data_IF_765360809865
#
_entry.id   IF_765360809865
#
_cell.length_a   1.000
_cell.length_b   1.000
_cell.length_c   1.000
_cell.angle_alpha   90.00
_cell.angle_beta   90.00
_cell.angle_gamma   90.00
#
_symmetry.space_group_name_H-M   'P 1'
#
loop_
_entity.id
_entity.type
_entity.pdbx_description
1 polymer ?
#
# COMPACT_ATOMS: atom_id res chain seq x y z
N UNK A 1 1.74 -23.66 32.75
CA UNK A 1 2.98 -24.42 32.89
C UNK A 1 2.89 -23.98 31.34
N UNK A 2 4.31 -23.78 30.84
CA UNK A 2 4.98 -23.57 29.20
C UNK A 2 5.00 -25.55 29.40
N UNK A 3 4.66 -25.74 28.42
CA UNK A 3 4.83 -27.39 27.47
C UNK A 3 6.13 -27.09 26.60
N UNK A 4 7.00 -28.10 26.53
CA UNK A 4 7.87 -28.01 25.92
C UNK A 4 7.23 -28.68 24.21
N UNK A 5 8.53 -28.56 23.58
CA UNK A 5 7.56 -28.64 21.91
C UNK A 5 7.47 -30.46 22.05
N UNK A 6 8.17 -31.30 22.57
CA UNK A 6 8.41 -32.62 22.59
C UNK A 6 6.91 -33.40 23.59
N UNK A 7 6.74 -32.04 24.54
CA UNK A 7 4.80 -32.63 24.98
C UNK A 7 4.15 -32.29 24.16
N UNK A 8 4.58 -31.35 23.68
CA UNK A 8 2.90 -30.90 22.22
C UNK A 8 3.28 -31.83 21.43
N UNK A 9 3.93 -31.84 20.88
CA UNK A 9 4.15 -32.65 19.72
C UNK A 9 4.59 -34.40 19.41
N UNK A 10 4.77 -35.21 20.70
CA UNK A 10 5.06 -36.09 21.46
C UNK A 10 6.12 -36.62 19.97
N UNK A 11 6.35 -38.18 19.68
CA UNK A 11 6.90 -38.46 19.27
C UNK A 11 6.92 -37.80 17.45
N UNK A 12 7.99 -37.35 17.15
CA UNK A 12 7.94 -36.71 15.63
C UNK A 12 8.17 -37.71 14.25
N UNK A 13 7.30 -37.80 13.55
CA UNK A 13 7.37 -38.75 12.60
C UNK A 13 8.07 -38.35 11.51
N UNK A 14 9.73 -38.54 11.32
CA UNK A 14 10.48 -38.47 10.37
C UNK A 14 10.39 -38.94 8.53
N UNK A 15 9.24 -40.06 8.67
CA UNK A 15 8.85 -40.61 7.38
C UNK A 15 7.57 -40.11 6.88
N UNK A 16 7.03 -39.10 7.44
CA UNK A 16 6.04 -38.30 6.25
C UNK A 16 6.91 -36.73 5.30
N UNK A 17 6.14 -36.87 4.73
CA UNK A 17 7.01 -36.45 3.79
C UNK A 17 6.96 -34.42 4.00
N UNK A 18 7.95 -34.23 3.45
CA UNK A 18 8.33 -32.53 3.45
C UNK A 18 8.13 -31.86 1.76
N UNK A 19 7.55 -31.63 1.24
CA UNK A 19 7.40 -31.23 0.13
C UNK A 19 8.29 -29.90 -0.27
N UNK A 20 8.98 -29.68 -1.25
CA UNK A 20 10.22 -28.80 -1.55
C UNK A 20 9.12 -27.44 -1.50
N UNK A 21 9.40 -26.33 -1.40
CA UNK A 21 8.98 -24.69 -1.22
C UNK A 21 8.10 -25.07 -3.13
N UNK A 22 8.86 -25.19 -4.02
CA UNK A 22 8.78 -25.22 -5.33
C UNK A 22 7.52 -25.57 -5.65
N UNK A 23 6.96 -27.19 -5.19
CA UNK A 23 6.38 -28.42 -5.22
C UNK A 23 4.93 -27.19 -4.47
N UNK A 24 5.08 -26.82 -3.16
CA UNK A 24 3.90 -26.12 -2.67
C UNK A 24 3.10 -24.81 -3.78
N UNK A 25 4.15 -23.95 -3.98
CA UNK A 25 3.71 -23.07 -4.75
C UNK A 25 2.73 -23.44 -6.32
N UNK A 26 2.93 -25.13 -6.66
CA UNK A 26 2.15 -24.75 -7.26
C UNK A 26 0.94 -25.24 -7.22
N UNK A 27 0.38 -25.24 -5.78
CA UNK A 27 -0.55 -26.27 -5.50
C UNK A 27 -1.57 -25.17 -5.05
N UNK A 28 -2.95 -25.08 -5.37
CA UNK A 28 -4.01 -24.19 -4.60
C UNK A 28 -4.28 -23.66 -3.02
N UNK A 29 -3.29 -22.88 -2.54
CA UNK A 29 -3.97 -22.83 -1.75
C UNK A 29 -5.19 -22.72 -0.40
N UNK A 30 -6.08 -22.40 -1.44
CA UNK A 30 -7.45 -23.01 -0.93
C UNK A 30 -7.68 -24.74 -0.77
N UNK A 31 -7.07 -25.55 -1.81
CA UNK A 31 -7.12 -27.13 -2.16
C UNK A 31 -6.40 -27.92 -0.99
N UNK A 32 -6.98 -27.67 0.13
CA UNK A 32 -6.69 -28.30 1.64
C UNK A 32 -6.52 -30.06 1.47
N UNK A 33 -7.24 -30.49 0.96
CA UNK A 33 -7.28 -31.78 0.44
C UNK A 33 -5.43 -32.36 -0.33
N UNK A 34 -5.00 -31.84 -1.72
CA UNK A 34 -3.85 -31.30 -2.23
C UNK A 34 -2.86 -31.12 -0.99
N UNK A 35 -2.92 -30.23 -0.37
CA UNK A 35 -2.12 -29.58 0.63
C UNK A 35 -2.23 -31.11 1.73
N UNK A 36 -2.87 -31.38 2.52
CA UNK A 36 -2.39 -32.11 3.42
C UNK A 36 -2.43 -33.61 2.97
N UNK A 37 -2.43 -33.72 1.74
CA UNK A 37 -1.56 -35.30 0.98
C UNK A 37 0.05 -34.94 0.82
N UNK A 38 0.38 -33.45 0.38
CA UNK A 38 1.44 -32.70 0.39
C UNK A 38 2.56 -33.34 1.39
N UNK A 39 1.60 -32.67 2.63
CA UNK A 39 2.50 -33.09 3.70
C UNK A 39 2.49 -34.23 4.81
N UNK A 40 1.55 -34.60 4.38
CA UNK A 40 1.23 -36.01 5.69
C UNK A 40 1.52 -37.49 4.57
N UNK A 41 1.04 -37.20 3.23
CA UNK A 41 1.06 -38.46 2.28
C UNK A 41 -0.53 -38.90 2.12
N UNK A 42 -1.65 -37.96 2.82
CA UNK A 42 -3.33 -38.54 3.18
C UNK A 42 -3.84 -37.16 2.69
N UNK A 43 -4.83 -37.59 2.24
CA UNK A 43 -5.90 -36.07 1.98
C UNK A 43 -6.57 -35.71 2.93
N UNK A 44 -7.25 -34.16 3.11
CA UNK A 44 -7.89 -33.84 4.34
C UNK A 44 -9.37 -34.50 4.19
N UNK A 45 -9.12 -35.55 4.64
CA UNK A 45 -10.41 -36.79 5.24
C UNK A 45 -11.26 -35.96 6.68
N UNK A 46 -10.81 -35.76 7.66
CA UNK A 46 -11.54 -34.52 8.44
C UNK A 46 -10.65 -34.11 9.07
N UNK A 47 -10.93 -32.68 10.02
CA UNK A 47 -9.92 -31.73 10.53
C UNK A 47 -9.18 -31.92 11.48
N UNK A 48 -9.62 -33.13 12.44
CA UNK A 48 -8.93 -33.89 13.74
C UNK A 48 -8.25 -35.01 13.29
N UNK A 49 -8.16 -35.58 12.17
CA UNK A 49 -7.28 -36.71 11.53
C UNK A 49 -5.92 -36.11 11.09
N UNK A 50 -6.03 -35.18 10.36
CA UNK A 50 -5.13 -34.45 10.00
C UNK A 50 -4.30 -33.73 10.88
N UNK A 51 -4.94 -32.91 11.70
CA UNK A 51 -4.46 -32.05 13.22
C UNK A 51 -3.80 -33.53 13.64
N UNK A 52 -4.33 -34.44 14.09
CA UNK A 52 -3.53 -35.71 14.78
C UNK A 52 -2.07 -36.32 14.22
N UNK A 53 -1.96 -36.17 12.35
CA UNK A 53 -0.88 -36.19 11.49
C UNK A 53 0.25 -35.05 11.88
N UNK A 54 -0.64 -34.06 11.50
CA UNK A 54 -0.05 -32.37 11.39
C UNK A 54 1.13 -32.14 13.13
N UNK A 55 0.60 -32.75 14.07
CA UNK A 55 1.20 -32.45 15.39
C UNK A 55 2.62 -33.33 15.44
N UNK A 56 2.58 -34.12 14.75
CA UNK A 56 3.74 -34.91 14.53
C UNK A 56 4.96 -34.29 13.50
N UNK A 57 4.25 -33.49 12.24
CA UNK A 57 5.25 -33.26 11.57
C UNK A 57 6.24 -32.50 11.74
N UNK A 58 7.07 -32.85 10.79
CA UNK A 58 9.02 -32.11 11.06
C UNK A 58 8.35 -30.27 10.76
N UNK A 59 7.51 -29.91 10.26
CA UNK A 59 7.33 -28.35 9.84
C UNK A 59 6.71 -27.63 10.96
N UNK A 60 5.67 -28.51 11.86
CA UNK A 60 5.24 -28.28 13.14
C UNK A 60 6.10 -27.93 14.13
N UNK A 61 6.78 -28.92 14.15
CA UNK A 61 8.19 -29.19 15.56
C UNK A 61 8.67 -27.40 15.02
N UNK A 62 9.21 -27.70 14.48
CA UNK A 62 10.24 -26.51 13.49
C UNK A 62 9.31 -25.08 13.77
N UNK A 63 8.20 -24.90 13.76
CA UNK A 63 7.53 -24.04 13.53
C UNK A 63 7.24 -23.93 15.18
N UNK A 64 6.72 -24.36 16.33
CA UNK A 64 6.82 -24.28 17.03
C UNK A 64 7.74 -23.92 18.05
N UNK A 65 9.39 -24.46 17.96
CA UNK A 65 10.49 -24.18 18.16
C UNK A 65 10.72 -22.54 17.97
N UNK A 66 10.27 -21.76 16.77
CA UNK A 66 10.64 -20.39 16.52
C UNK A 66 9.79 -19.90 17.23
N UNK A 67 8.15 -20.00 17.16
CA UNK A 67 7.20 -19.39 17.38
C UNK A 67 6.83 -19.14 18.30
N UNK A 68 6.15 -20.64 19.44
CA UNK A 68 5.53 -20.52 20.75
C UNK A 68 6.03 -19.91 21.92
N UNK A 69 7.38 -19.23 21.87
CA UNK A 69 7.89 -18.23 23.09
C UNK A 69 7.38 -17.14 22.94
N UNK A 70 7.20 -16.19 21.74
CA UNK A 70 7.59 -15.05 21.63
C UNK A 70 6.79 -14.54 19.93
N UNK A 71 6.11 -13.46 19.56
CA UNK A 71 5.40 -13.09 18.39
C UNK A 71 7.42 -12.86 17.50
N UNK A 72 7.24 -13.52 16.23
CA UNK A 72 8.34 -13.61 15.52
C UNK A 72 7.67 -12.32 14.17
N UNK A 73 9.12 -11.60 13.66
CA UNK A 73 8.58 -11.03 12.62
C UNK A 73 8.08 -12.13 11.57
N UNK A 74 7.32 -12.23 9.75
CA UNK A 74 7.27 -13.09 9.45
C UNK A 74 9.06 -13.90 8.66
N UNK A 75 9.45 -13.17 7.97
CA UNK A 75 10.45 -13.11 7.67
C UNK A 75 11.83 -13.95 8.65
N UNK A 76 11.42 -13.50 9.82
CA UNK A 76 12.32 -14.69 11.10
C UNK A 76 12.17 -15.90 10.86
N UNK A 77 10.39 -16.01 10.57
CA UNK A 77 9.91 -17.06 11.17
C UNK A 77 10.69 -18.18 10.40
N UNK A 78 10.42 -17.73 8.94
CA UNK A 78 10.39 -18.40 7.51
C UNK A 78 11.72 -18.69 7.63
N UNK A 79 12.65 -17.75 8.11
CA UNK A 79 14.38 -18.06 8.08
C UNK A 79 14.68 -19.47 9.39
N UNK A 80 13.99 -19.28 10.12
CA UNK A 80 13.85 -20.24 11.64
C UNK A 80 13.56 -21.32 11.03
N UNK A 81 12.78 -21.72 10.25
CA UNK A 81 11.69 -22.88 10.20
C UNK A 81 12.63 -23.37 9.26
N UNK A 82 13.05 -22.76 8.15
CA UNK A 82 13.92 -23.35 6.69
C UNK A 82 15.62 -23.60 7.43
N UNK A 83 15.96 -22.82 8.23
CA UNK A 83 17.27 -23.84 9.22
C UNK A 83 17.23 -24.65 9.61
N UNK A 84 15.94 -25.55 10.14
CA UNK A 84 15.73 -26.87 11.09
C UNK A 84 15.27 -27.85 9.82
N UNK A 85 15.30 -27.38 9.01
CA UNK A 85 14.24 -28.56 7.23
C UNK A 85 15.67 -27.86 6.13
N UNK A 86 16.37 -29.51 6.25
CA UNK A 86 17.40 -28.99 5.13
C UNK A 86 17.20 -28.76 3.53
N UNK A 87 16.30 -29.22 3.48
CA UNK A 87 15.30 -28.94 2.05
C UNK A 87 14.71 -28.05 2.23
N UNK A 88 14.34 -27.34 2.54
CA UNK A 88 13.62 -25.63 2.42
C UNK A 88 14.95 -24.59 3.09
N UNK A 89 16.06 -24.84 4.01
CA UNK A 89 17.19 -24.19 3.85
C UNK A 89 17.92 -24.17 2.77
N UNK A 90 18.20 -25.09 1.96
CA UNK A 90 18.60 -25.21 0.28
C UNK A 90 17.97 -23.89 -0.42
N UNK A 91 16.17 -24.35 -0.47
CA UNK A 91 15.76 -23.94 -1.54
C UNK A 91 15.47 -22.16 -0.86
N UNK A 92 16.00 -21.68 0.37
CA UNK A 92 15.63 -20.38 0.72
C UNK A 92 17.15 -19.79 0.76
N UNK A 93 17.96 -20.21 0.04
CA UNK A 93 19.49 -19.78 -0.64
C UNK A 93 19.11 -19.62 -2.12
N UNK A 94 17.67 -19.98 -2.61
CA UNK A 94 17.66 -19.91 -3.94
C UNK A 94 16.41 -18.69 -4.67
N UNK A 95 15.68 -19.13 -3.85
CA UNK A 95 14.05 -18.25 -3.70
C UNK A 95 13.30 -18.01 -2.22
N UNK A 96 13.47 -16.86 -1.99
CA UNK A 96 13.25 -16.41 -0.51
C UNK A 96 11.43 -16.46 -0.57
N UNK A 97 11.04 -16.10 -1.82
CA UNK A 97 9.67 -16.10 -1.79
C UNK A 97 9.12 -17.71 -1.70
N UNK A 98 9.57 -18.57 -2.24
CA UNK A 98 8.90 -19.50 -2.91
C UNK A 98 9.04 -20.28 -1.33
N UNK A 99 10.03 -20.29 -0.35
CA UNK A 99 9.94 -20.90 0.94
C UNK A 99 8.55 -19.86 1.49
N UNK A 100 8.57 -18.51 1.60
CA UNK A 100 7.45 -17.73 2.44
C UNK A 100 6.01 -18.55 2.17
N UNK A 101 6.06 -18.39 0.63
CA UNK A 101 4.57 -18.88 0.27
C UNK A 101 4.22 -21.09 0.56
N UNK A 102 5.47 -21.34 1.04
CA UNK A 102 5.38 -22.65 1.30
C UNK A 102 5.04 -22.69 2.65
N UNK A 103 5.70 -21.80 3.62
CA UNK A 103 5.06 -21.77 5.19
C UNK A 103 3.89 -21.23 5.26
N UNK A 104 3.44 -20.70 4.08
CA UNK A 104 2.08 -19.66 4.45
C UNK A 104 1.04 -20.77 4.02
N UNK A 105 1.14 -21.58 3.03
CA UNK A 105 0.41 -22.47 2.97
C UNK A 105 0.31 -23.90 3.70
N UNK A 106 2.02 -24.20 4.64
CA UNK A 106 1.48 -25.06 5.87
C UNK A 106 0.78 -24.50 6.76
N UNK A 107 1.16 -23.04 6.92
CA UNK A 107 -0.24 -22.76 8.28
C UNK A 107 -1.24 -22.14 7.98
N UNK A 108 -2.25 -21.88 6.64
CA UNK A 108 -3.24 -22.39 6.37
C UNK A 108 -3.74 -23.61 6.73
N UNK A 109 -3.13 -24.83 6.39
CA UNK A 109 -3.75 -26.13 6.41
C UNK A 109 -3.54 -26.27 7.99
N UNK A 110 -2.64 -25.95 8.67
CA UNK A 110 -2.76 -25.60 9.89
C UNK A 110 -3.93 -24.99 10.88
N UNK A 111 -3.91 -24.18 10.76
CA UNK A 111 -5.30 -23.49 11.07
C UNK A 111 -6.59 -24.27 10.84
N UNK A 112 -6.79 -24.81 9.64
CA UNK A 112 -8.00 -25.53 9.53
C UNK A 112 -8.14 -27.01 10.31
N UNK A 113 -6.79 -27.44 11.08
CA UNK A 113 -6.94 -29.01 11.28
C UNK A 113 -7.21 -28.71 13.06
N UNK A 114 -7.51 -29.44 13.86
CA UNK A 114 -8.53 -29.58 14.93
C UNK A 114 -8.04 -30.94 16.18
N UNK A 115 -7.62 -30.27 17.34
CA UNK A 115 -6.54 -30.84 18.33
C UNK A 115 -7.76 -31.58 19.60
N UNK A 116 -7.42 -32.48 19.88
CA UNK A 116 -7.76 -33.04 21.18
C UNK A 116 -7.64 -32.02 22.50
N UNK A 117 -8.44 -32.35 23.44
CA UNK A 117 -8.67 -31.18 24.60
C UNK A 117 -8.32 -32.29 25.46
N UNK A 118 -7.17 -32.51 26.75
CA UNK A 118 -7.03 -32.98 27.28
C UNK A 118 -8.50 -33.55 28.20
N UNK A 119 -9.57 -32.89 28.03
CA UNK A 119 -11.01 -33.20 28.54
C UNK A 119 -11.90 -33.58 27.46
N UNK A 120 -10.71 -34.35 26.28
CA UNK A 120 -11.65 -34.91 25.08
C UNK A 120 -12.70 -34.15 24.12
N UNK A 121 -12.81 -32.76 24.69
CA UNK A 121 -13.12 -31.88 23.61
C UNK A 121 -12.55 -31.43 21.97
N UNK A 122 -13.14 -31.12 21.23
CA UNK A 122 -12.49 -30.78 19.66
C UNK A 122 -12.05 -29.31 19.68
N UNK A 123 -10.95 -28.88 19.24
CA UNK A 123 -10.43 -26.80 19.49
C UNK A 123 -9.51 -27.15 18.36
N UNK A 124 -9.56 -25.75 17.46
CA UNK A 124 -8.15 -25.85 16.61
C UNK A 124 -6.88 -26.35 17.12
N UNK A 125 -6.43 -26.94 16.38
CA UNK A 125 -4.53 -27.58 16.53
C UNK A 125 -4.01 -26.35 17.05
N UNK A 126 -3.71 -25.47 16.49
CA UNK A 126 -2.95 -24.71 17.14
C UNK A 126 -4.01 -23.19 17.08
N UNK A 127 -3.46 -22.06 18.47
CA UNK A 127 -4.02 -20.69 17.91
C UNK A 127 -3.41 -19.98 16.62
N UNK A 128 -2.88 -19.51 15.62
CA UNK A 128 -2.38 -19.01 14.76
C UNK A 128 -2.68 -17.08 14.74
N UNK A 129 -1.85 -16.33 15.25
CA UNK A 129 -2.07 -14.80 15.04
C UNK A 129 -1.04 -14.60 14.40
N UNK A 130 -2.11 -13.47 13.20
CA UNK A 130 -1.67 -12.96 12.24
C UNK A 130 -1.45 -11.55 12.68
N UNK A 131 -0.28 -10.32 12.95
CA UNK A 131 -0.48 -9.32 13.24
C UNK A 131 0.40 -8.64 12.66
N UNK A 132 -0.59 -7.77 11.79
CA UNK A 132 0.04 -6.78 10.67
C UNK A 132 0.29 -5.31 11.32
N UNK A 133 1.89 -4.52 11.02
CA UNK A 133 1.55 -3.69 11.85
C UNK A 133 1.36 -2.17 10.68
N UNK A 134 0.95 -1.89 10.64
CA UNK A 134 0.76 -0.47 9.67
C UNK A 134 1.33 0.67 10.08
N UNK A 135 2.56 1.52 9.40
CA UNK A 135 3.02 2.37 9.89
C UNK A 135 3.10 3.60 8.92
N UNK A 136 3.09 4.17 9.46
CA UNK A 136 3.11 5.76 8.63
C UNK A 136 3.73 5.75 7.61
N UNK A 137 3.93 6.42 6.62
CA UNK A 137 4.70 6.73 5.29
C UNK A 137 4.90 8.06 5.30
N UNK A 138 6.19 8.70 6.21
CA UNK A 138 5.95 9.66 7.08
C UNK A 138 7.53 10.10 6.48
N UNK A 139 8.56 9.79 6.87
CA UNK A 139 9.76 10.37 6.45
C UNK A 139 10.45 9.12 5.37
N UNK A 140 10.23 9.06 3.86
CA UNK A 140 10.31 8.32 3.22
C UNK A 140 11.97 8.95 2.05
N UNK A 141 12.88 8.38 1.86
CA UNK A 141 14.20 8.72 1.12
C UNK A 141 13.88 7.93 0.18
N UNK A 142 14.09 8.89 -1.18
CA UNK A 142 14.14 7.86 -2.95
C UNK A 142 15.29 8.32 -2.79
N UNK A 143 16.03 6.97 -3.83
CA UNK A 143 17.74 7.14 -3.96
C UNK A 143 17.42 7.92 -5.21
N UNK A 144 18.64 8.26 -5.04
CA UNK A 144 19.32 9.29 -6.61
C UNK A 144 19.41 8.70 -7.32
N UNK A 145 18.94 7.77 -8.07
CA UNK A 145 19.06 7.07 -9.31
C UNK A 145 17.78 7.45 -10.61
N UNK A 146 18.17 6.79 -11.81
CA UNK A 146 17.27 6.23 -12.62
C UNK A 146 16.35 5.55 -12.58
N UNK A 147 16.49 4.47 -11.42
CA UNK A 147 15.50 3.69 -11.14
C UNK A 147 14.91 3.87 -9.96
N UNK A 148 13.37 4.09 -9.91
CA UNK A 148 13.12 4.54 -8.81
C UNK A 148 13.43 3.29 -7.60
N UNK A 149 13.95 3.92 -6.25
CA UNK A 149 14.03 2.99 -5.06
C UNK A 149 13.67 3.79 -3.87
N UNK A 150 13.05 3.34 -3.01
CA UNK A 150 12.68 4.34 -1.87
C UNK A 150 12.91 3.42 -0.05
N UNK A 151 13.40 4.11 0.48
CA UNK A 151 13.83 3.69 1.84
C UNK A 151 12.91 4.48 3.39
N UNK A 152 12.71 3.72 4.16
CA UNK A 152 12.33 4.70 5.57
C UNK A 152 13.92 5.47 6.02
N UNK A 153 13.68 7.15 6.17
CA UNK A 153 14.39 7.63 6.49
C UNK A 153 15.07 7.10 7.81
N UNK A 154 14.64 6.45 8.93
CA UNK A 154 15.40 6.04 10.33
C UNK A 154 15.68 4.17 9.81
N UNK A 155 15.71 3.88 8.75
CA UNK A 155 16.31 2.78 8.32
C UNK A 155 17.58 2.83 8.51
N UNK A 156 18.57 1.57 9.07
CA UNK A 156 20.12 1.56 9.26
C UNK A 156 20.41 1.74 7.92
N UNK A 157 21.77 2.16 7.20
CA UNK A 157 22.36 2.56 6.24
C UNK A 157 22.35 0.98 5.38
N UNK A 158 22.38 0.57 4.44
CA UNK A 158 23.13 -0.73 3.51
C UNK A 158 24.49 -0.83 3.54
N UNK A 159 24.84 -1.84 4.47
CA UNK A 159 26.52 -2.14 4.27
C UNK A 159 27.09 -2.11 2.90
N UNK A 160 26.27 -2.10 1.77
CA UNK A 160 26.15 -2.46 0.17
C UNK A 160 26.27 -1.33 -0.77
N UNK A 161 25.65 -0.40 -0.22
CA UNK A 161 25.73 0.79 -1.21
C UNK A 161 26.32 2.34 -0.99
N UNK A 162 27.19 2.50 -0.43
CA UNK A 162 28.00 3.80 -0.42
C UNK A 162 28.33 4.55 -1.30
N UNK A 163 27.53 4.48 -2.33
CA UNK A 163 27.61 4.86 -3.93
C UNK A 163 26.28 6.08 -3.70
N UNK A 164 25.51 5.51 -3.33
CA UNK A 164 24.20 6.57 -4.00
C UNK A 164 23.36 6.93 -2.56
N UNK A 165 23.67 7.74 -2.74
CA UNK A 165 22.88 9.16 -2.28
C UNK A 165 21.52 9.25 -1.91
N UNK A 166 20.45 9.62 -0.87
CA UNK A 166 19.06 9.31 -0.46
C UNK A 166 18.57 10.90 -0.28
N UNK A 167 17.67 10.92 -0.92
CA UNK A 167 17.22 12.62 -0.09
C UNK A 167 15.69 12.56 -0.52
N UNK A 168 14.99 12.95 0.75
CA UNK A 168 13.24 13.38 0.43
C UNK A 168 12.91 13.12 -0.94
N UNK A 169 11.84 12.30 -0.75
CA UNK A 169 10.94 12.23 -1.63
C UNK A 169 10.10 13.03 -1.89
N UNK A 170 9.49 13.92 -2.84
CA UNK A 170 8.95 14.95 -2.71
C UNK A 170 7.89 14.88 -4.10
N UNK A 171 6.98 15.58 -4.14
CA UNK A 171 5.61 15.20 -5.41
C UNK A 171 5.13 16.15 -5.65
N UNK A 172 4.68 17.01 -6.80
CA UNK A 172 3.34 17.75 -6.88
C UNK A 172 2.17 17.43 -6.86
N UNK A 173 0.89 18.29 -5.87
CA UNK A 173 -0.01 17.80 -6.04
C UNK A 173 -1.11 18.42 -7.15
N UNK A 174 -0.33 19.23 -8.15
CA UNK A 174 -0.97 19.49 -8.93
C UNK A 174 -0.83 18.54 -10.23
N UNK A 175 0.69 18.49 -10.53
CA UNK A 175 1.23 17.74 -12.27
C UNK A 175 1.41 16.33 -11.92
N UNK A 176 1.43 16.06 -10.60
CA UNK A 176 2.14 14.50 -10.27
C UNK A 176 2.69 14.31 -10.44
N UNK A 177 3.89 15.34 -11.03
CA UNK A 177 5.86 15.18 -11.27
C UNK A 177 6.50 14.49 -9.73
N UNK A 178 7.73 14.03 -9.57
CA UNK A 178 8.38 13.50 -8.13
C UNK A 178 9.61 13.76 -8.30
N UNK A 179 10.49 13.58 -7.55
CA UNK A 179 11.51 13.71 -7.25
C UNK A 179 12.43 13.84 -6.21
N UNK A 180 13.04 14.92 -5.81
CA UNK A 180 13.64 14.58 -4.70
C UNK A 180 13.99 16.17 -3.70
N UNK A 181 13.70 16.48 -2.66
CA UNK A 181 14.49 17.92 -1.74
C UNK A 181 15.46 17.47 -1.26
N UNK A 182 16.52 18.38 -2.10
CA UNK A 182 17.86 18.63 -1.66
C UNK A 182 18.28 20.25 -0.76
N UNK A 183 18.82 20.17 -0.04
CA UNK A 183 19.63 21.29 0.90
C UNK A 183 20.56 22.05 0.67
N UNK A 184 20.69 23.39 0.75
CA UNK A 184 21.54 23.96 -0.24
C UNK A 184 22.77 24.35 1.39
N UNK A 185 23.72 24.41 0.47
CA UNK A 185 25.34 24.78 1.85
C UNK A 185 25.57 26.13 1.53
N UNK A 186 25.56 26.73 2.31
CA UNK A 186 25.55 28.25 1.76
C UNK A 186 27.16 28.77 2.53
N UNK A 187 27.82 27.98 2.85
CA UNK A 187 29.24 27.71 3.55
C UNK A 187 30.47 28.32 2.50
N UNK A 188 30.29 27.65 1.19
CA UNK A 188 30.87 27.33 0.22
C UNK A 188 31.35 28.85 -0.89
N UNK A 189 31.12 30.14 -0.21
CA UNK A 189 31.68 30.79 -1.55
C UNK A 189 30.56 31.61 -2.60
N UNK A 190 30.71 32.76 -2.50
CA UNK A 190 29.81 33.99 -3.23
C UNK A 190 30.60 33.59 -4.69
N UNK A 191 29.60 32.99 -5.74
CA UNK A 191 30.11 33.01 -7.18
C UNK A 191 29.32 32.56 -8.05
N UNK A 192 28.95 33.52 -8.95
CA UNK A 192 27.90 32.94 -9.93
C UNK A 192 27.86 31.80 -11.13
N UNK A 193 29.28 31.45 -10.64
CA UNK A 193 29.37 29.88 -10.69
C UNK A 193 29.01 28.77 -10.23
N UNK A 194 28.69 29.09 -8.72
CA UNK A 194 28.33 27.77 -8.09
C UNK A 194 26.60 27.36 -7.94
N UNK A 195 27.11 27.06 -9.10
CA UNK A 195 26.04 25.46 -8.92
C UNK A 195 25.69 25.05 -7.75
N UNK A 196 24.79 25.30 -6.73
CA UNK A 196 24.33 24.89 -5.35
C UNK A 196 24.69 23.53 -4.93
N UNK A 197 25.69 23.11 -4.15
CA UNK A 197 26.07 22.03 -3.80
C UNK A 197 24.76 21.64 -3.19
N UNK A 198 24.10 20.23 -3.02
CA UNK A 198 23.18 19.79 -2.13
C UNK A 198 23.93 19.17 -1.27
N UNK A 199 23.78 19.56 -0.03
CA UNK A 199 24.44 18.66 1.71
C UNK A 199 23.68 17.52 1.60
N UNK A 200 24.67 16.28 1.30
CA UNK A 200 24.34 15.32 2.16
C UNK A 200 24.70 15.32 2.95
N UNK A 201 24.66 15.94 4.19
CA UNK A 201 25.15 16.05 5.65
C UNK A 201 24.14 15.12 6.39
N UNK A 202 25.00 14.49 7.61
CA UNK A 202 24.70 13.07 8.68
C UNK A 202 23.72 14.26 9.38
N UNK A 203 24.10 15.35 9.43
CA UNK A 203 24.03 16.39 10.60
C UNK A 203 22.97 17.25 10.04
N UNK A 204 22.41 17.18 9.12
CA UNK A 204 21.51 17.98 8.58
C UNK A 204 20.17 17.04 8.58
N UNK A 205 18.88 17.03 8.86
CA UNK A 205 17.88 16.63 9.04
C UNK A 205 16.86 17.55 7.63
N UNK A 206 16.66 17.21 6.49
CA UNK A 206 16.18 17.74 5.33
C UNK A 206 14.92 18.12 5.62
N UNK A 207 14.02 17.14 6.35
CA UNK A 207 12.34 17.84 6.87
C UNK A 207 12.62 18.46 7.61
N UNK A 208 13.76 18.85 8.67
CA UNK A 208 13.54 20.21 9.35
C UNK A 208 13.90 20.94 9.45
N UNK A 209 14.64 21.26 7.82
CA UNK A 209 15.06 22.49 7.07
C UNK A 209 14.51 23.08 6.43
N UNK A 210 13.18 21.89 6.31
CA UNK A 210 11.90 22.28 4.96
C UNK A 210 11.00 22.98 6.34
N UNK A 211 11.44 22.96 7.41
CA UNK A 211 9.93 23.85 7.93
C UNK A 211 10.47 25.00 9.03
N UNK A 212 12.02 24.48 9.15
CA UNK A 212 12.35 26.04 9.77
C UNK A 212 13.19 27.04 9.03
N UNK A 213 13.49 26.40 7.66
CA UNK A 213 14.58 26.91 6.97
C UNK A 213 14.58 27.07 5.49
N UNK A 214 12.99 26.81 5.30
CA UNK A 214 12.84 26.43 3.81
C UNK A 214 13.31 27.03 2.33
N UNK A 215 13.99 28.19 2.87
CA UNK A 215 14.67 28.95 1.71
C UNK A 215 15.99 28.49 1.46
N UNK A 216 16.42 27.47 2.34
CA UNK A 216 17.63 26.69 2.10
C UNK A 216 17.12 25.35 1.29
N UNK A 217 15.84 24.82 0.71
CA UNK A 217 15.56 23.98 0.40
C UNK A 217 15.33 23.97 -0.82
N UNK A 218 15.64 23.16 -2.42
CA UNK A 218 16.10 22.77 -3.60
C UNK A 218 14.10 21.67 -3.96
N UNK A 219 13.45 22.27 -4.49
CA UNK A 219 12.90 20.74 -5.05
C UNK A 219 13.38 20.43 -6.38
N UNK A 220 13.61 19.40 -6.61
CA UNK A 220 14.31 19.28 -8.19
C UNK A 220 13.42 17.86 -8.13
N UNK A 221 12.12 18.05 -9.66
CA UNK A 221 11.39 17.37 -9.77
C UNK A 221 12.36 16.42 -11.44
N UNK A 222 11.75 15.09 -11.29
CA UNK A 222 12.40 14.09 -12.73
C UNK A 222 11.83 14.91 -13.71
N UNK A 223 12.54 15.52 -14.70
CA UNK A 223 12.14 15.78 -16.00
C UNK A 223 12.12 15.03 -17.15
N UNK A 224 11.44 14.92 -18.00
CA UNK A 224 11.15 13.76 -19.38
C UNK A 224 12.21 14.34 -20.21
N UNK A 225 13.36 14.27 -21.23
CA UNK A 225 14.16 14.77 -21.84
C UNK A 225 13.16 14.87 -23.01
N UNK A 226 13.06 15.25 -24.06
CA UNK A 226 13.99 17.23 -24.23
C UNK A 226 12.75 17.81 -23.21
N UNK A 227 12.78 18.58 -22.66
CA UNK A 227 12.12 19.72 -21.81
C UNK A 227 12.76 20.85 -21.31
N UNK A 228 12.85 22.48 -21.98
CA UNK A 228 13.33 23.33 -21.55
C UNK A 228 13.77 23.66 -20.16
N UNK A 229 14.94 24.13 -19.84
CA UNK A 229 15.26 24.17 -18.24
C UNK A 229 15.58 23.02 -17.47
N UNK A 230 16.47 22.04 -18.22
CA UNK A 230 16.53 21.19 -17.69
C UNK A 230 17.94 20.87 -17.30
N UNK A 231 18.03 20.53 -15.71
CA UNK A 231 19.51 20.63 -15.40
C UNK A 231 19.41 19.05 -15.05
N UNK A 232 21.39 18.70 -14.58
CA UNK A 232 21.28 17.09 -14.49
C UNK A 232 21.51 17.06 -13.37
N UNK A 233 21.42 16.15 -12.40
CA UNK A 233 21.74 15.70 -11.16
C UNK A 233 22.60 15.06 -11.11
N UNK A 234 23.62 14.64 -10.84
CA UNK A 234 24.64 13.95 -10.45
C UNK A 234 24.30 12.93 -9.02
N UNK A 235 24.27 11.82 -9.76
CA UNK A 235 23.95 10.61 -8.12
C UNK A 235 25.23 10.10 -7.59
N UNK A 236 26.35 10.99 -8.26
CA UNK A 236 27.42 10.35 -7.07
C UNK A 236 28.01 11.87 -6.10
N UNK A 237 27.98 12.94 -6.53
CA UNK A 237 28.02 13.94 -6.04
C UNK A 237 27.06 14.48 -5.69
N UNK A 238 25.83 14.26 -5.82
CA UNK A 238 24.81 14.81 -5.44
C UNK A 238 24.46 16.34 -6.05
N UNK A 239 25.41 16.85 -7.07
CA UNK A 239 25.46 18.34 -7.32
C UNK A 239 24.72 18.29 -9.12
N UNK A 240 24.03 19.33 -9.20
CA UNK A 240 23.07 19.93 -9.97
C UNK A 240 24.28 20.56 -10.98
N UNK A 241 23.93 20.22 -12.30
CA UNK A 241 24.91 20.77 -13.44
C UNK A 241 23.95 21.37 -14.48
N UNK A 242 24.13 22.44 -15.33
CA UNK A 242 24.07 23.03 -16.84
C UNK A 242 25.26 22.07 -17.39
N UNK A 243 24.23 22.08 -18.36
CA UNK A 243 24.70 20.98 -19.27
C UNK A 243 24.89 19.85 -19.41
N UNK A 244 25.53 19.33 -21.04
CA UNK A 244 25.69 18.45 -21.15
C UNK A 244 26.43 17.18 -21.53
N UNK A 245 28.08 17.20 -20.75
CA UNK A 245 28.79 16.88 -20.83
C UNK A 245 28.95 15.47 -19.97
N UNK A 246 28.10 14.86 -19.45
CA UNK A 246 27.57 13.43 -19.19
C UNK A 246 26.39 13.03 -18.93
N UNK A 247 25.81 12.77 -19.63
CA UNK A 247 24.37 12.16 -20.08
C UNK A 247 23.79 10.89 -19.45
N UNK A 248 25.34 10.17 -19.58
CA UNK A 248 24.97 8.70 -19.33
C UNK A 248 24.46 8.22 -18.07
N UNK A 249 24.88 9.22 -17.06
CA UNK A 249 25.26 8.47 -15.47
C UNK A 249 24.31 9.94 -14.82
N UNK A 250 23.21 10.82 -15.44
CA UNK A 250 23.34 11.63 -14.64
C UNK A 250 21.82 11.87 -14.72
N UNK A 251 21.14 12.54 -14.05
CA UNK A 251 19.48 12.44 -13.83
C UNK A 251 19.01 13.99 -14.38
N UNK A 252 17.72 13.80 -15.19
CA UNK A 252 17.43 15.01 -15.95
C UNK A 252 16.34 15.73 -14.95
N UNK A 253 16.76 16.76 -14.39
CA UNK A 253 15.44 17.31 -13.21
C UNK A 253 15.40 18.90 -13.37
N UNK A 254 14.39 19.32 -13.54
CA UNK A 254 13.58 20.82 -13.24
C UNK A 254 13.80 21.21 -11.50
N UNK A 255 14.49 22.24 -11.49
CA UNK A 255 15.05 22.93 -10.40
C UNK A 255 14.40 24.20 -10.07
N UNK A 256 13.26 24.34 -9.06
CA UNK A 256 12.29 25.42 -8.42
C UNK A 256 13.46 26.94 -8.46
N UNK A 257 13.08 27.74 -9.47
CA UNK A 257 13.76 29.06 -9.30
C UNK A 257 14.91 28.82 -9.88
N UNK A 258 15.14 28.04 -10.97
CA UNK A 258 16.34 27.82 -11.94
C UNK A 258 16.29 28.48 -13.67
N UNK A 259 14.42 28.14 -13.79
CA UNK A 259 14.08 28.32 -14.88
C UNK A 259 14.14 29.52 -15.40
N UNK A 260 14.73 29.80 -17.09
CA UNK A 260 15.35 31.38 -17.13
C UNK A 260 16.91 31.81 -17.06
N UNK A 261 16.70 32.80 -18.36
CA UNK A 261 18.24 33.46 -18.33
C UNK A 261 18.74 34.22 -16.64
N UNK A 262 17.59 34.59 -16.05
CA UNK A 262 18.21 35.81 -15.00
C UNK A 262 17.67 34.78 -13.66
N UNK A 263 17.82 33.45 -13.46
CA UNK A 263 17.94 32.81 -12.10
C UNK A 263 18.97 33.02 -11.04
N UNK A 264 18.12 34.32 -9.92
CA UNK A 264 18.86 34.42 -8.94
C UNK A 264 18.73 33.56 -7.58
N UNK A 265 19.63 34.07 -6.74
CA UNK A 265 19.86 33.25 -5.33
C UNK A 265 18.56 33.58 -5.00
N UNK A 266 18.12 35.06 -5.00
CA UNK A 266 16.95 35.75 -4.25
C UNK A 266 15.41 34.76 -4.65
N UNK A 267 14.90 34.80 -6.67
CA UNK A 267 14.18 34.53 -7.24
C UNK A 267 14.69 32.36 -6.22
N UNK A 268 15.30 32.13 -6.21
CA UNK A 268 15.15 30.47 -6.05
C UNK A 268 15.15 30.36 -4.27
N UNK A 269 15.24 30.94 -3.77
CA UNK A 269 14.90 31.41 -2.28
C UNK A 269 13.12 31.48 -2.20
N UNK A 270 12.66 32.07 -3.09
CA UNK A 270 11.31 32.77 -3.05
C UNK A 270 10.42 31.60 -3.27
N UNK A 271 10.54 31.16 -4.64
CA UNK A 271 10.24 29.80 -4.91
C UNK A 271 10.18 28.40 -3.85
N UNK A 272 11.04 28.61 -3.19
CA UNK A 272 11.34 27.38 -2.54
C UNK A 272 10.42 27.52 -0.73
N UNK A 273 10.47 29.19 -0.57
CA UNK A 273 9.65 29.53 0.39
C UNK A 273 8.09 29.50 0.24
N UNK A 274 8.01 29.62 -1.02
CA UNK A 274 6.37 29.17 -1.81
C UNK A 274 6.02 27.89 -1.98
N UNK A 275 6.85 26.73 -2.29
CA UNK A 275 6.78 25.79 -2.30
C UNK A 275 6.62 25.63 -3.94
N UNK A 276 7.04 26.37 -4.77
CA UNK A 276 6.56 26.36 -6.09
C UNK A 276 7.11 24.69 -7.04
N UNK A 277 6.28 24.71 -7.74
CA UNK A 277 6.62 23.70 -8.88
C UNK A 277 7.67 23.94 -10.22
N UNK A 278 8.79 22.99 -10.03
CA UNK A 278 9.46 23.82 -11.14
C UNK A 278 8.86 23.15 -12.30
N UNK A 279 8.02 22.51 -12.47
CA UNK A 279 7.33 22.03 -13.74
C UNK A 279 5.75 22.69 -14.15
N UNK A 280 5.07 22.93 -13.33
CA UNK A 280 3.87 23.47 -13.65
C UNK A 280 3.63 25.00 -12.93
N UNK A 281 4.69 25.32 -12.67
CA UNK A 281 4.91 26.84 -11.49
C UNK A 281 3.37 27.05 -10.57
N UNK A 282 2.90 25.86 -10.00
CA UNK A 282 1.61 25.84 -8.91
C UNK A 282 2.50 26.41 -8.07
N UNK A 283 2.01 26.81 -6.86
CA UNK A 283 2.61 27.70 -5.79
C UNK A 283 2.13 26.36 -4.62
N UNK A 284 2.69 26.46 -3.20
CA UNK A 284 2.16 25.61 -2.49
C UNK A 284 2.27 24.01 -2.98
N UNK A 285 2.25 23.90 -3.84
CA UNK A 285 2.16 22.76 -4.60
C UNK A 285 3.17 21.45 -3.69
N UNK A 286 4.03 21.59 -3.76
CA UNK A 286 5.21 20.31 -3.24
C UNK A 286 4.58 19.93 -2.10
N UNK A 287 4.74 18.28 -1.46
CA UNK A 287 4.63 17.33 -0.56
C UNK A 287 5.32 16.31 -0.52
N UNK A 288 5.89 16.24 0.67
CA UNK A 288 7.00 15.00 1.03
C UNK A 288 5.76 13.74 0.65
N UNK A 289 6.77 12.67 -0.21
CA UNK A 289 5.27 11.59 -0.42
C UNK A 289 5.36 11.18 0.79
N UNK A 290 4.78 10.35 0.98
CA UNK A 290 3.77 9.75 2.35
C UNK A 290 2.63 9.54 2.42
N UNK A 291 1.47 8.90 3.41
CA UNK A 291 0.56 8.54 3.45
C UNK A 291 0.10 8.81 5.14
N UNK A 292 -0.74 9.07 5.89
CA UNK A 292 -1.39 8.74 6.15
C UNK A 292 -1.81 7.45 7.08
N UNK A 293 -1.57 6.35 8.32
CA UNK A 293 -2.05 5.22 8.69
C UNK A 293 -3.27 4.84 8.17
N UNK A 294 -3.78 5.53 8.40
CA UNK A 294 -5.16 5.40 8.06
C UNK A 294 -5.64 5.49 6.73
N UNK A 295 -5.04 5.92 5.63
CA UNK A 295 -4.82 5.63 4.25
C UNK A 295 -4.78 4.07 3.99
N UNK A 296 -3.44 4.11 4.11
CA UNK A 296 -2.97 2.75 4.34
C UNK A 296 -3.48 1.61 4.67
N UNK A 297 -4.36 1.90 6.06
CA UNK A 297 -5.01 0.76 6.87
C UNK A 297 -6.35 0.64 5.57
N UNK A 298 -6.93 1.85 5.01
CA UNK A 298 -7.86 1.57 4.35
C UNK A 298 -8.26 1.19 2.88
N UNK A 299 -6.73 1.07 2.62
CA UNK A 299 -6.54 0.23 1.33
C UNK A 299 -6.21 -1.42 1.66
N UNK A 300 -5.82 -1.64 2.70
CA UNK A 300 -5.13 -2.68 3.02
C UNK A 300 -6.32 -3.61 3.27
N UNK A 301 -7.40 -3.16 4.29
CA UNK A 301 -8.60 -3.54 5.00
C UNK A 301 -9.14 -3.67 3.44
N UNK A 302 -9.31 -3.00 2.82
CA UNK A 302 -10.40 -3.28 1.22
C UNK A 302 -9.64 -4.28 0.46
N UNK A 303 -8.11 -4.48 0.28
CA UNK A 303 -7.43 -5.33 -0.19
C UNK A 303 -7.74 -6.73 0.37
N UNK A 304 -8.05 -7.10 1.61
CA UNK A 304 -8.01 -7.95 2.93
C UNK A 304 -9.70 -8.65 2.26
N UNK A 305 -10.21 -7.56 2.66
CA UNK A 305 -11.83 -7.84 2.30
C UNK A 305 -12.65 -8.84 0.91
N UNK A 306 -11.79 -7.80 -0.03
CA UNK A 306 -11.83 -8.13 -1.26
C UNK A 306 -11.18 -9.37 -1.91
N UNK A 307 -10.76 -10.04 -0.71
CA UNK A 307 -9.92 -11.40 -1.15
C UNK A 307 -10.71 -12.41 -1.13
N UNK A 308 -10.70 -13.85 -2.60
CA UNK A 308 -11.44 -14.78 -2.16
C UNK A 308 -11.50 -15.41 -1.31
N UNK A 309 -9.90 -15.30 -0.40
CA UNK A 309 -9.29 -16.58 0.25
C UNK A 309 -10.00 -15.75 1.63
N UNK A 310 -10.58 -14.73 2.40
CA UNK A 310 -11.60 -14.67 3.65
C UNK A 310 -12.74 -15.15 3.13
N UNK A 311 -13.25 -15.88 4.04
CA UNK A 311 -14.63 -16.12 3.71
C UNK A 311 -15.19 -14.86 4.14
N UNK A 312 -16.83 -14.90 3.65
CA UNK A 312 -17.24 -13.77 4.05
C UNK A 312 -17.73 -13.39 5.79
N UNK A 313 -18.41 -14.48 6.52
CA UNK A 313 -18.39 -14.54 8.42
C UNK A 313 -17.23 -14.51 9.06
N UNK A 314 -15.66 -14.34 8.24
CA UNK A 314 -14.62 -14.02 8.60
C UNK A 314 -14.00 -12.45 8.10
N UNK A 315 -14.81 -11.66 7.16
CA UNK A 315 -14.99 -10.45 7.18
C UNK A 315 -14.73 -9.23 7.96
N UNK A 316 -14.32 -9.42 9.49
CA UNK A 316 -14.30 -8.04 10.26
C UNK A 316 -12.66 -7.61 10.80
N UNK A 317 -13.23 -6.53 11.27
CA UNK A 317 -11.72 -5.71 11.59
C UNK A 317 -11.99 -4.82 12.80
N UNK A 318 -11.32 -5.21 13.68
CA UNK A 318 -11.19 -4.42 15.05
C UNK A 318 -10.16 -3.57 14.96
N UNK A 319 -10.31 -1.97 14.95
CA UNK A 319 -9.07 -1.86 15.25
C UNK A 319 -9.12 -0.69 16.63
N UNK A 320 -7.84 -0.57 17.10
CA UNK A 320 -7.41 0.63 18.64
C UNK A 320 -6.85 0.94 18.26
N UNK A 321 -7.54 2.65 19.00
CA UNK A 321 -6.68 3.40 19.28
C UNK A 321 -6.76 3.92 20.64
N UNK A 322 -5.75 4.86 21.44
CA UNK A 322 -5.58 5.09 22.43
C UNK A 322 -6.43 6.22 23.31
N UNK A 323 -7.68 6.43 21.84
CA UNK A 323 -8.51 7.64 22.25
C UNK A 323 -9.74 7.06 21.59
N UNK A 324 -11.31 7.64 22.34
CA UNK A 324 -12.22 7.17 22.10
C UNK A 324 -12.44 8.15 20.53
N UNK A 325 -11.88 9.48 20.87
CA UNK A 325 -11.79 10.17 19.21
C UNK A 325 -11.64 9.98 18.48
N UNK A 326 -10.02 9.97 18.48
CA UNK A 326 -9.25 9.41 17.25
C UNK A 326 -9.99 7.87 16.95
N UNK A 327 -10.42 7.30 17.61
CA UNK A 327 -11.09 5.83 16.79
C UNK A 327 -12.66 6.29 16.14
N UNK A 328 -13.03 7.47 16.62
CA UNK A 328 -14.62 7.69 15.71
C UNK A 328 -13.75 8.54 14.62
N UNK A 329 -13.34 9.24 14.22
CA UNK A 329 -12.44 10.08 13.40
C UNK A 329 -11.78 8.70 12.23
N UNK A 330 -11.30 8.12 13.13
CA UNK A 330 -11.04 6.96 12.07
C UNK A 330 -11.67 5.85 11.38
N UNK A 331 -12.47 5.90 11.95
CA UNK A 331 -13.84 4.66 11.62
C UNK A 331 -14.67 5.77 10.78
N UNK A 332 -15.22 7.49 10.37
CA UNK A 332 -15.65 7.85 9.71
C UNK A 332 -14.81 8.21 8.31
N UNK A 333 -13.55 8.19 8.63
CA UNK A 333 -12.33 8.33 7.59
C UNK A 333 -12.62 7.13 6.76
N UNK A 334 -12.19 5.86 7.06
CA UNK A 334 -12.39 4.49 6.76
C UNK A 334 -13.51 4.64 5.77
N UNK A 335 -14.57 4.35 6.73
CA UNK A 335 -16.08 4.69 5.70
C UNK A 335 -16.12 5.93 4.35
N UNK A 336 -16.02 6.60 4.68
CA UNK A 336 -15.71 7.53 3.44
C UNK A 336 -14.48 8.01 3.02
N UNK A 337 -13.74 7.05 2.93
CA UNK A 337 -12.40 6.52 1.74
C UNK A 337 -12.75 5.07 0.99
N UNK A 338 -13.39 4.36 1.58
CA UNK A 338 -14.01 3.11 1.03
C UNK A 338 -14.75 3.01 0.18
N UNK A 339 -15.90 4.32 0.63
CA UNK A 339 -17.01 5.01 -0.71
C UNK A 339 -16.45 5.36 -1.72
N UNK A 340 -15.55 6.24 -1.74
CA UNK A 340 -15.03 7.30 -2.72
C UNK A 340 -14.19 6.55 -3.56
N UNK A 341 -13.48 5.07 -2.96
CA UNK A 341 -12.73 4.60 -3.71
C UNK A 341 -14.20 3.70 -4.95
N UNK A 342 -15.03 3.09 -4.06
CA UNK A 342 -16.23 2.11 -4.50
C UNK A 342 -16.36 3.05 -5.94
N UNK A 343 -16.88 4.50 -5.57
CA UNK A 343 -17.64 5.39 -6.15
C UNK A 343 -16.62 5.61 -7.94
N UNK A 344 -15.07 5.65 -7.42
CA UNK A 344 -14.02 5.98 -8.46
C UNK A 344 -14.36 5.07 -9.30
N UNK A 345 -13.91 3.21 -8.66
CA UNK A 345 -13.91 2.51 -9.23
C UNK A 345 -14.99 1.88 -10.88
N UNK A 346 -16.40 2.30 -9.88
CA UNK A 346 -17.82 1.88 -10.76
C UNK A 346 -18.03 2.90 -11.99
N UNK A 347 -17.48 4.50 -11.40
CA UNK A 347 -17.46 5.23 -12.28
C UNK A 347 -16.78 5.19 -13.70
N UNK A 348 -15.03 5.06 -13.03
CA UNK A 348 -13.65 4.52 -14.29
C UNK A 348 -15.03 3.47 -15.23
N UNK A 349 -15.48 2.20 -14.02
CA UNK A 349 -15.67 1.29 -15.25
C UNK A 349 -16.92 1.58 -15.99
N UNK A 350 -17.66 2.38 -15.81
CA UNK A 350 -18.73 2.90 -16.37
C UNK A 350 -18.81 3.33 -17.68
N UNK A 351 -17.43 4.37 -17.16
CA UNK A 351 -17.28 5.26 -18.12
C UNK A 351 -16.21 4.11 -19.78
N UNK A 352 -15.72 3.65 -19.13
CA UNK A 352 -14.86 2.54 -20.06
C UNK A 352 -15.53 1.53 -20.92
N UNK A 353 -16.84 1.50 -20.33
CA UNK A 353 -17.84 0.66 -21.22
C UNK A 353 -18.67 1.14 -22.18
N UNK A 354 -18.60 2.50 -21.66
CA UNK A 354 -19.89 3.51 -22.58
C UNK A 354 -19.08 4.39 -23.27
N UNK A 355 -17.55 4.48 -23.25
CA UNK A 355 -17.07 5.46 -23.69
C UNK A 355 -17.16 7.06 -23.39
N UNK A 356 -18.37 8.06 -24.02
CA UNK A 356 -18.73 9.12 -23.63
C UNK A 356 -20.11 8.59 -23.04
N UNK A 357 -20.22 9.40 -21.98
CA UNK A 357 -21.44 9.64 -21.13
C UNK A 357 -21.70 11.07 -20.76
N UNK A 358 -23.15 11.51 -20.90
CA UNK A 358 -23.39 12.76 -20.80
C UNK A 358 -23.69 12.81 -19.44
N UNK A 359 -22.83 13.71 -18.35
CA UNK A 359 -22.73 14.06 -17.24
C UNK A 359 -24.12 13.88 -16.39
N UNK A 360 -25.30 14.58 -16.85
CA UNK A 360 -26.53 14.19 -16.46
C UNK A 360 -27.08 12.48 -16.11
N UNK A 361 -26.59 11.84 -17.06
CA UNK A 361 -26.38 10.53 -17.19
C UNK A 361 -25.48 9.52 -16.67
N UNK A 362 -25.19 10.01 -15.83
CA UNK A 362 -23.71 9.30 -14.96
C UNK A 362 -24.58 8.33 -14.17
N UNK A 363 -25.24 8.97 -13.30
CA UNK A 363 -25.97 8.45 -12.05
C UNK A 363 -26.63 6.82 -12.41
N UNK A 364 -27.80 7.06 -13.68
CA UNK A 364 -28.30 6.39 -14.58
C UNK A 364 -27.36 4.72 -14.60
N UNK A 365 -26.22 5.36 -15.69
CA UNK A 365 -25.41 4.52 -16.21
C UNK A 365 -24.54 3.52 -14.88
N UNK A 366 -23.92 4.30 -13.89
CA UNK A 366 -23.55 4.00 -12.51
C UNK A 366 -24.29 2.62 -12.01
N UNK A 367 -25.84 3.29 -11.48
CA UNK A 367 -27.08 2.40 -10.81
C UNK A 367 -26.85 1.15 -11.56
N UNK A 368 -27.15 1.42 -13.22
CA UNK A 368 -27.90 0.28 -14.17
C UNK A 368 -26.54 -0.85 -13.94
N UNK A 369 -25.27 -0.38 -14.06
CA UNK A 369 -24.03 -1.14 -13.93
C UNK A 369 -24.06 -2.06 -12.82
N UNK A 370 -24.02 -1.37 -11.22
CA UNK A 370 -24.31 -2.10 -9.95
C UNK A 370 -25.88 -3.30 -10.40
N UNK A 371 -26.60 -2.82 -10.81
CA UNK A 371 -27.49 -3.71 -10.43
C UNK A 371 -27.31 -4.83 -11.99
N UNK A 372 -26.36 -4.82 -12.23
CA UNK A 372 -26.06 -5.93 -13.12
C UNK A 372 -25.09 -6.85 -12.88
N UNK A 373 -24.67 -6.20 -12.00
CA UNK A 373 -23.31 -7.17 -10.88
C UNK A 373 -23.89 -8.19 -10.14
N UNK A 374 -22.75 -9.24 -10.00
CA UNK A 374 -22.75 -10.65 -9.52
C UNK A 374 -23.63 -10.25 -8.19
N UNK A 375 -23.60 -9.50 -7.62
CA UNK A 375 -24.10 -9.17 -6.05
C UNK A 375 -24.38 -7.51 -6.28
N UNK A 376 -25.73 -8.07 -7.00
CA UNK A 376 -26.33 -6.29 -7.29
C UNK A 376 -27.26 -5.33 -5.80
N UNK A 377 -27.58 -5.97 -5.14
CA UNK A 377 -27.57 -5.29 -3.53
C UNK A 377 -26.07 -4.97 -3.20
N UNK A 378 -25.08 -5.52 -3.01
CA UNK A 378 -23.87 -5.44 -2.08
C UNK A 378 -23.45 -3.77 -3.05
N UNK A 379 -23.35 -4.45 -4.73
CA UNK A 379 -22.50 -3.12 -5.51
C UNK A 379 -23.03 -2.12 -5.00
N UNK A 380 -24.69 -2.07 -5.26
CA UNK A 380 -25.57 -0.45 -5.15
C UNK A 380 -24.91 -0.13 -3.03
N UNK A 381 -25.53 -1.03 -2.52
CA UNK A 381 -24.43 -0.26 -1.03
C UNK A 381 -23.19 0.05 -0.86
N UNK A 382 -22.52 -0.38 -1.81
CA UNK A 382 -20.96 0.06 -2.01
C UNK A 382 -20.75 1.99 -2.27
N UNK A 383 -21.91 2.18 -2.83
CA UNK A 383 -22.48 3.61 -3.74
C UNK A 383 -22.82 3.98 -2.77
N UNK A 384 -24.08 3.76 -1.79
CA UNK A 384 -24.64 4.75 -0.72
C UNK A 384 -23.30 5.37 0.13
N UNK A 385 -23.42 7.04 0.05
CA UNK A 385 -22.64 7.59 0.84
C UNK A 385 -22.44 7.36 2.66
N UNK A 386 -21.53 6.97 3.14
CA UNK A 386 -21.95 6.52 4.93
C UNK A 386 -22.89 7.58 5.40
N UNK A 387 -22.92 8.95 4.87
CA UNK A 387 -23.88 9.91 5.58
C UNK A 387 -25.27 9.07 5.86
N UNK A 388 -25.63 8.62 4.19
CA UNK A 388 -27.16 8.48 4.22
C UNK A 388 -27.31 6.52 4.82
N UNK A 389 -26.11 6.07 5.04
CA UNK A 389 -26.24 4.60 5.52
C UNK A 389 -26.89 4.34 6.89
N UNK A 390 -26.91 5.52 7.51
CA UNK A 390 -27.48 5.77 9.02
C UNK A 390 -28.93 5.83 8.72
N UNK A 391 -29.56 6.09 7.98
CA UNK A 391 -31.07 6.03 7.82
C UNK A 391 -31.58 4.95 7.39
N UNK A 392 -31.71 3.93 8.17
CA UNK A 392 -32.12 2.69 8.42
C UNK A 392 -33.22 2.06 6.66
N UNK A 393 -34.07 3.76 6.93
CA UNK A 393 -35.08 3.29 5.52
C UNK A 393 -34.64 3.31 4.22
N UNK A 394 -33.39 3.42 3.84
CA UNK A 394 -32.83 3.36 2.75
C UNK A 394 -32.07 1.47 2.24
N UNK A 395 -31.79 1.01 3.38
CA UNK A 395 -31.63 -0.70 3.40
C UNK A 395 -32.97 -1.45 3.47
N UNK A 396 -33.59 -1.11 4.35
CA UNK A 396 -35.12 -1.63 3.99
C UNK A 396 -35.75 -1.24 2.47
N UNK A 397 -35.92 -0.41 2.11
CA UNK A 397 -36.01 0.18 0.49
C UNK A 397 -35.23 -0.85 -0.45
N UNK A 398 -34.32 -0.63 -0.16
CA UNK A 398 -33.71 -1.51 -1.29
C UNK A 398 -34.23 -3.07 -0.94
N UNK A 399 -34.27 -3.79 -0.06
CA UNK A 399 -34.29 -5.00 0.12
C UNK A 399 -36.17 -5.64 -0.45
N UNK A 400 -36.80 -3.86 -0.59
CA UNK A 400 -38.06 -4.42 -1.02
C UNK A 400 -38.48 -3.55 -1.92
N UNK A 401 -37.90 -4.19 -3.57
CA UNK A 401 -38.20 -3.21 -4.72
C UNK A 401 -39.48 -3.30 -5.27
N UNK A 402 -39.98 -2.23 -5.58
CA UNK A 402 -41.03 -1.88 -6.08
C UNK A 402 -41.77 -1.07 -4.89
N UNK A 403 -41.92 -0.54 -3.78
CA UNK A 403 -42.35 0.10 -3.05
C UNK A 403 -41.86 1.59 -3.60
N UNK A 404 -43.21 2.41 -2.74
CA UNK A 404 -42.39 4.17 -2.97
C UNK A 404 -41.11 4.71 -2.57
N UNK A 405 -41.48 4.32 -1.24
CA UNK A 405 -40.24 4.09 -0.37
C UNK A 405 -38.89 3.68 -1.01
N UNK A 406 -38.65 2.57 -1.91
CA UNK A 406 -37.52 2.00 -2.53
C UNK A 406 -37.35 2.98 -3.82
N UNK A 407 -38.04 3.73 -4.58
CA UNK A 407 -38.26 4.80 -5.56
C UNK A 407 -37.63 5.42 -5.08
N UNK A 408 -37.97 6.44 -4.03
CA UNK A 408 -37.47 7.68 -3.20
C UNK A 408 -35.86 7.20 -2.81
N UNK A 409 -35.63 6.51 -2.20
CA UNK A 409 -34.49 6.03 -1.89
C UNK A 409 -33.11 5.98 -3.25
N UNK A 410 -33.51 5.30 -4.35
CA UNK A 410 -33.25 5.16 -5.45
C UNK A 410 -32.78 6.59 -6.39
N UNK A 411 -34.25 7.60 -6.52
CA UNK A 411 -33.99 8.54 -6.56
C UNK A 411 -32.96 9.83 -5.82
N UNK A 412 -32.90 10.04 -4.73
CA UNK A 412 -32.03 10.13 -3.84
C UNK A 412 -30.55 10.03 -3.99
N UNK A 413 -30.16 8.55 -3.76
CA UNK A 413 -29.16 8.16 -4.35
C UNK A 413 -28.72 8.32 -5.78
N UNK A 414 -29.71 8.49 -6.38
CA UNK A 414 -29.38 8.77 -8.19
C UNK A 414 -28.63 10.47 -7.78
N UNK A 415 -29.49 11.23 -7.40
CA UNK A 415 -29.27 12.86 -7.38
C UNK A 415 -27.97 12.90 -6.58
N UNK A 416 -27.71 11.69 -5.18
CA UNK A 416 -26.16 12.34 -4.82
C UNK A 416 -24.75 11.62 -5.39
N UNK A 417 -25.22 10.79 -6.35
CA UNK A 417 -23.94 10.47 -7.28
C UNK A 417 -24.23 11.05 -8.39
N UNK A 418 -24.71 11.73 -9.22
CA UNK A 418 -24.69 13.08 -9.96
C UNK A 418 -24.05 13.91 -9.47
N UNK A 419 -23.78 14.37 -8.31
CA UNK A 419 -23.42 15.12 -7.75
C UNK A 419 -21.94 15.34 -7.53
N UNK A 420 -21.86 13.63 -6.83
CA UNK A 420 -20.40 13.29 -6.95
C UNK A 420 -19.16 12.93 -7.95
N UNK A 421 -20.30 12.77 -9.10
CA UNK A 421 -19.57 12.69 -10.54
C UNK A 421 -19.60 13.69 -10.92
N UNK A 422 -20.37 15.15 -10.59
CA UNK A 422 -19.69 15.96 -11.12
C UNK A 422 -18.03 17.31 -10.52
N UNK A 423 -18.28 16.46 -8.87
CA UNK A 423 -17.00 16.86 -7.93
C UNK A 423 -15.95 15.44 -8.90
N UNK A 424 -15.67 14.83 -9.16
CA UNK A 424 -14.62 13.77 -9.58
C UNK A 424 -14.42 14.20 -11.03
N UNK A 425 -15.46 15.13 -12.04
CA UNK A 425 -14.72 15.73 -13.41
C UNK A 425 -14.35 17.00 -12.86
N UNK A 426 -14.40 17.69 -11.79
CA UNK A 426 -13.98 18.88 -11.44
C UNK A 426 -12.12 19.20 -10.81
N UNK A 427 -11.80 19.84 -11.66
CA UNK A 427 -10.13 20.34 -11.82
C UNK A 427 -9.89 21.33 -10.76
N UNK A 428 -10.69 21.80 -10.10
CA UNK A 428 -10.64 22.68 -9.07
C UNK A 428 -11.40 22.13 -7.66
N UNK A 429 -11.60 20.92 -7.33
CA UNK A 429 -12.65 20.28 -6.40
C UNK A 429 -11.63 20.55 -4.95
N UNK A 430 -11.75 21.26 -3.91
CA UNK A 430 -11.26 20.50 -2.55
C UNK A 430 -11.01 19.12 -2.19
N UNK A 431 -11.41 18.18 -2.92
CA UNK A 431 -11.75 16.83 -2.59
C UNK A 431 -10.25 16.16 -2.88
N UNK A 432 -9.24 16.76 -3.28
CA UNK A 432 -7.63 16.50 -4.01
C UNK A 432 -7.61 16.07 -5.23
N UNK A 433 -7.21 14.69 -5.47
CA UNK A 433 -7.30 14.11 -6.66
C UNK A 433 -8.71 14.01 -7.32
N UNK A 434 -9.21 13.65 -8.24
CA UNK A 434 -10.20 13.70 -8.97
C UNK A 434 -10.02 12.93 -9.94
N UNK A 435 -11.11 11.83 -10.67
CA UNK A 435 -10.96 11.32 -11.80
C UNK A 435 -10.27 12.36 -12.94
N UNK A 436 -10.37 13.35 -13.40
CA UNK A 436 -9.96 14.37 -13.83
C UNK A 436 -8.42 14.75 -13.78
N UNK A 437 -8.28 15.42 -12.73
CA UNK A 437 -6.87 15.33 -12.21
C UNK A 437 -5.82 14.36 -12.46
N UNK A 438 -6.36 13.09 -12.35
CA UNK A 438 -5.85 11.57 -12.47
C UNK A 438 -5.60 11.22 -14.03
N UNK A 439 -6.10 12.18 -14.67
CA UNK A 439 -5.90 11.88 -15.81
C UNK A 439 -6.94 10.59 -16.16
N UNK A 440 -7.85 10.19 -15.46
CA UNK A 440 -8.98 8.66 -15.55
C UNK A 440 -9.92 8.80 -16.67
N UNK A 441 -10.45 10.27 -16.32
CA UNK A 441 -11.64 10.75 -17.48
C UNK A 441 -11.66 11.99 -17.51
N UNK A 442 -11.99 12.39 -18.80
CA UNK A 442 -12.09 14.30 -18.67
C UNK A 442 -13.85 14.49 -18.79
N UNK A 443 -14.17 15.73 -18.62
CA UNK A 443 -15.04 16.09 -18.98
C UNK A 443 -15.19 17.18 -20.09
N UNK A 444 -15.69 17.08 -20.96
CA UNK A 444 -15.83 17.70 -22.15
C UNK A 444 -17.03 18.39 -22.38
N UNK A 445 -17.22 20.14 -22.88
CA UNK A 445 -18.37 20.76 -23.24
C UNK A 445 -18.31 20.56 -24.86
N UNK A 446 -19.36 19.49 -24.80
CA UNK A 446 -20.08 19.40 -26.34
C UNK A 446 -21.01 20.88 -27.40
#
# INVERSE_FOLDING_TARGET
QRRTVAEVCGDIDFGMPVPSPEDLIALDPLDLDALAEAFTGEGFDDAKSVGDRLLRHRVTASLLRVAADRPRRWPDAVAGVAQQIPEWGEALTRDVDAVEEGLERFVALVSQAKGRTSTGGIRPLFSVEVQLWIREVTRLKRLVSGTPGFRWADSPPNDHDDATHELPSVYCTSCGRSGWLGVVNRAGGQGAAAIERLVYDHDTDPYLVSVRDRERTRTMLRANAPEPDVLWLDPASGQVHKGDDDKATRIPVLVAGMTGEESTEESRDEAAKRQQCPSCGTRDAIRFLGSRVTTLASVSITQMFGSDYVADDERKLLAFTDSVQDASHRAAFFSGRTHRFNLRATLSGALQSKGRVPLQRVAEVVLTKADQGDRPLDDVFALVPPDLLWEGWLAASWESPGTNAAQEARDGLAERLGFDAILEAGVRSRLGRTLETTGTAIAEVL
#
